data_IF_476129603913
#
_entry.id   IF_476129603913
#
_cell.length_a   1.000
_cell.length_b   1.000
_cell.length_c   1.000
_cell.angle_alpha   90.00
_cell.angle_beta   90.00
_cell.angle_gamma   90.00
#
_symmetry.space_group_name_H-M   'P 1'
#
loop_
_entity.id
_entity.type
_entity.pdbx_description
1 polymer ?
#
# COMPACT_ATOMS: atom_id res chain seq x y z
N UNK A 1 -10.67 6.03 -21.80
CA UNK A 1 -12.02 6.58 -22.66
C UNK A 1 -11.73 7.78 -23.15
N UNK A 2 -11.90 8.56 -24.20
CA UNK A 2 -11.94 9.74 -24.34
C UNK A 2 -13.61 10.30 -23.71
N UNK A 3 -13.51 11.86 -23.28
CA UNK A 3 -15.05 12.43 -23.36
C UNK A 3 -14.81 12.81 -24.59
N UNK A 4 -15.74 12.71 -25.10
CA UNK A 4 -16.13 13.07 -26.49
C UNK A 4 -17.29 13.95 -26.64
N UNK A 5 -18.20 14.25 -25.86
CA UNK A 5 -19.53 14.44 -25.90
C UNK A 5 -19.78 15.74 -24.76
N UNK A 6 -21.02 16.17 -24.72
CA UNK A 6 -21.21 17.06 -23.26
C UNK A 6 -22.13 16.26 -22.37
N UNK A 7 -22.89 15.45 -22.97
CA UNK A 7 -23.56 14.20 -21.88
C UNK A 7 -22.42 13.52 -21.11
N UNK A 8 -21.10 12.86 -21.61
CA UNK A 8 -20.27 12.49 -21.09
C UNK A 8 -19.74 12.99 -20.03
N UNK A 9 -19.25 14.64 -19.76
CA UNK A 9 -18.89 15.12 -19.07
C UNK A 9 -20.21 15.65 -17.96
N UNK A 10 -21.53 15.18 -18.32
CA UNK A 10 -22.44 15.67 -16.95
C UNK A 10 -22.98 13.79 -16.56
N UNK A 11 -22.42 13.05 -17.35
CA UNK A 11 -22.14 12.08 -16.16
C UNK A 11 -21.24 11.74 -15.30
N UNK A 12 -19.77 12.40 -15.64
CA UNK A 12 -18.87 12.72 -14.94
C UNK A 12 -19.18 13.54 -13.40
N UNK A 13 -19.85 14.32 -14.34
CA UNK A 13 -20.25 15.32 -12.74
C UNK A 13 -21.51 14.73 -11.92
N UNK A 14 -22.07 13.82 -12.27
CA UNK A 14 -22.77 13.26 -10.95
C UNK A 14 -22.08 11.75 -10.52
N UNK A 15 -20.88 11.58 -10.99
CA UNK A 15 -19.99 11.01 -10.21
C UNK A 15 -20.31 10.90 -8.88
N UNK A 16 -20.18 9.60 -7.63
CA UNK A 16 -20.02 9.85 -6.57
C UNK A 16 -18.36 10.68 -6.15
N UNK A 17 -18.49 11.61 -5.53
CA UNK A 17 -17.85 12.55 -4.67
C UNK A 17 -17.12 11.30 -3.35
N UNK A 18 -15.53 11.04 -3.06
CA UNK A 18 -15.64 10.41 -1.63
C UNK A 18 -15.98 11.63 -0.92
N UNK A 19 -16.61 11.75 0.54
CA UNK A 19 -17.15 12.11 1.53
C UNK A 19 -15.74 12.26 2.68
N UNK A 20 -14.46 11.21 2.33
CA UNK A 20 -13.48 11.42 3.05
C UNK A 20 -12.79 12.27 2.55
N UNK A 21 -11.70 13.18 3.71
CA UNK A 21 -10.91 13.89 2.99
C UNK A 21 -9.53 13.28 2.10
N UNK A 22 -8.89 14.18 1.26
CA UNK A 22 -7.81 13.63 0.61
C UNK A 22 -6.84 14.10 2.03
N UNK A 23 -5.82 13.48 2.28
CA UNK A 23 -5.01 13.10 3.55
C UNK A 23 -3.70 13.61 2.88
N UNK A 24 -2.95 12.47 1.70
CA UNK A 24 -1.84 12.48 1.23
C UNK A 24 -2.23 12.58 -0.13
N UNK A 25 -1.25 12.97 -1.17
CA UNK A 25 -0.86 12.93 -2.49
C UNK A 25 0.14 11.39 -2.93
N UNK A 26 -0.29 11.93 -4.07
CA UNK A 26 0.76 10.22 -4.70
C UNK A 26 2.14 10.48 -4.34
N UNK A 27 2.40 11.76 -4.09
CA UNK A 27 4.20 11.70 -3.67
C UNK A 27 4.39 11.20 -1.99
N UNK A 28 3.50 11.53 -1.87
CA UNK A 28 3.29 11.53 -0.05
C UNK A 28 3.53 10.07 0.30
N UNK A 29 2.64 9.39 -0.37
CA UNK A 29 1.81 8.15 -0.29
C UNK A 29 3.30 7.14 -0.86
N UNK A 30 3.59 7.71 -2.05
CA UNK A 30 5.56 7.22 -2.40
C UNK A 30 6.52 6.88 -0.98
N UNK A 31 6.59 8.21 -0.69
CA UNK A 31 7.62 8.25 0.53
C UNK A 31 7.13 7.41 1.90
N UNK A 32 6.12 7.22 2.04
CA UNK A 32 5.62 6.47 3.02
C UNK A 32 5.76 5.01 2.78
N UNK A 33 5.46 4.47 1.32
CA UNK A 33 5.65 2.67 0.74
C UNK A 33 7.14 2.92 0.92
N UNK A 34 7.74 3.74 0.09
CA UNK A 34 9.80 3.59 0.51
C UNK A 34 10.26 3.35 1.35
N UNK A 35 9.45 4.25 2.49
CA UNK A 35 10.22 3.94 3.71
C UNK A 35 9.75 2.62 4.60
N UNK A 36 8.59 2.28 4.44
CA UNK A 36 7.97 1.00 4.84
C UNK A 36 9.10 -0.07 4.49
N UNK A 37 9.31 -0.17 2.87
CA UNK A 37 9.80 -0.89 2.38
C UNK A 37 11.13 -1.39 2.70
N UNK A 38 12.14 -0.18 2.52
CA UNK A 38 13.29 0.45 3.23
C UNK A 38 13.52 -0.77 4.71
N UNK A 39 12.41 -0.24 5.80
CA UNK A 39 12.40 -0.57 7.13
C UNK A 39 12.34 -2.12 7.22
N UNK A 40 11.37 -2.49 6.51
CA UNK A 40 10.90 -4.11 6.30
C UNK A 40 11.97 -4.86 5.88
N UNK A 41 13.18 -4.72 4.76
CA UNK A 41 14.00 -5.13 4.40
C UNK A 41 15.23 -4.92 5.66
N UNK A 42 15.42 -3.52 6.25
CA UNK A 42 16.21 -3.68 7.52
C UNK A 42 16.38 -4.65 8.54
N UNK A 43 15.12 -5.35 8.91
CA UNK A 43 14.73 -5.98 10.06
C UNK A 43 14.56 -7.44 9.56
N UNK A 44 13.76 -7.67 8.14
CA UNK A 44 13.84 -9.07 7.41
C UNK A 44 14.85 -9.11 6.27
N UNK A 45 16.31 -9.34 6.68
CA UNK A 45 17.64 -9.30 5.53
C UNK A 45 17.19 -10.66 4.75
N UNK A 46 16.94 -10.57 3.58
CA UNK A 46 16.82 -11.36 2.39
C UNK A 46 16.10 -13.01 2.81
N UNK A 47 15.32 -12.81 3.73
CA UNK A 47 14.08 -13.90 4.11
C UNK A 47 12.60 -13.54 3.88
N UNK A 48 12.52 -11.91 3.47
CA UNK A 48 10.96 -11.27 3.50
C UNK A 48 10.89 -11.08 1.92
N UNK A 49 9.07 -11.65 1.91
CA UNK A 49 8.69 -11.46 0.62
C UNK A 49 7.20 -9.95 0.71
N UNK A 50 7.24 -9.33 0.18
CA UNK A 50 5.94 -7.79 0.59
C UNK A 50 5.09 -7.69 -0.68
N UNK A 51 4.16 -7.89 -0.42
CA UNK A 51 3.37 -7.32 -1.16
C UNK A 51 2.90 -5.84 -0.96
N UNK A 52 2.37 -5.29 -1.59
CA UNK A 52 2.06 -3.51 -1.78
C UNK A 52 0.95 -3.70 -3.28
N UNK A 53 0.11 -3.28 -1.77
CA UNK A 53 -1.21 -2.66 -2.94
C UNK A 53 -0.82 -1.39 -3.28
N UNK A 54 -1.49 -0.96 -4.78
CA UNK A 54 -1.16 -0.21 -5.31
C UNK A 54 -1.75 -0.22 -6.76
N UNK A 55 -2.52 1.16 -7.02
CA UNK A 55 -3.21 1.72 -7.98
C UNK A 55 -2.33 2.59 -8.72
N UNK A 56 -1.51 2.85 -9.69
CA UNK A 56 -0.83 3.42 -10.69
C UNK A 56 -1.00 4.43 -11.47
N UNK A 57 -1.34 5.70 -10.97
CA UNK A 57 -1.53 6.62 -11.95
C UNK A 57 -0.14 6.59 -12.97
N UNK A 58 -0.75 6.46 -14.46
CA UNK A 58 0.13 6.54 -15.14
C UNK A 58 0.47 7.64 -15.65
N UNK A 59 2.07 7.66 -15.10
CA UNK A 59 2.77 8.87 -15.32
C UNK A 59 4.08 8.87 -14.23
N UNK A 60 3.59 8.43 -12.90
CA UNK A 60 4.97 9.06 -11.83
C UNK A 60 5.35 8.26 -11.70
N UNK A 61 7.21 8.15 -11.41
CA UNK A 61 8.03 7.16 -10.88
C UNK A 61 7.75 6.66 -9.68
N UNK A 62 8.43 5.15 -9.14
CA UNK A 62 8.46 4.99 -8.67
C UNK A 62 9.38 4.37 -7.59
N UNK A 63 9.87 4.64 -6.38
CA UNK A 63 10.64 4.89 -5.53
C UNK A 63 11.89 2.86 -6.05
N UNK A 64 13.22 3.45 -5.67
CA UNK A 64 13.78 1.76 -6.38
C UNK A 64 13.74 0.89 -5.45
N UNK A 65 12.78 0.80 -4.23
CA UNK A 65 13.00 0.28 -2.96
C UNK A 65 11.54 -0.63 -3.14
N UNK A 66 10.66 0.18 -3.90
CA UNK A 66 8.99 -0.33 -4.31
C UNK A 66 9.44 -1.48 -5.81
N UNK A 67 10.60 -1.13 -6.16
CA UNK A 67 11.12 -2.12 -7.34
C UNK A 67 12.02 -3.33 -7.52
N UNK A 68 12.55 -3.40 -6.28
CA UNK A 68 13.05 -4.65 -5.40
C UNK A 68 12.96 -6.09 -5.49
N UNK A 69 13.42 -7.22 -6.13
CA UNK A 69 12.98 -8.28 -6.12
C UNK A 69 12.30 -8.97 -5.59
N UNK A 70 12.03 -8.43 -4.03
CA UNK A 70 11.08 -9.31 -3.33
C UNK A 70 10.12 -8.49 -2.57
N UNK A 71 9.54 -7.20 -3.72
CA UNK A 71 8.27 -7.03 -3.30
C UNK A 71 7.32 -6.63 -4.86
N UNK A 72 6.22 -6.81 -3.95
CA UNK A 72 5.15 -7.07 -5.23
C UNK A 72 3.94 -6.17 -5.44
N UNK A 73 4.10 -5.96 -6.44
CA UNK A 73 3.38 -4.59 -6.84
C UNK A 73 1.91 -5.24 -7.50
N UNK A 74 0.51 -4.92 -6.78
CA UNK A 74 -0.25 -5.75 -6.83
C UNK A 74 -1.94 -4.49 -6.87
N UNK A 75 -2.48 -5.19 -7.91
CA UNK A 75 -4.13 -3.96 -7.46
C UNK A 75 -4.41 -4.78 -6.67
N UNK A 76 -4.77 -6.19 -6.14
CA UNK A 76 -5.35 -6.65 -5.40
C UNK A 76 -4.61 -7.96 -4.64
N UNK A 77 -4.14 -7.84 -3.33
CA UNK A 77 -2.96 -8.58 -2.65
C UNK A 77 -3.86 -9.63 -2.46
N UNK A 78 -5.38 -10.25 -1.96
CA UNK A 78 -5.75 -11.15 -1.85
C UNK A 78 -5.46 -12.55 -1.95
N UNK A 79 -5.46 -12.57 -3.65
CA UNK A 79 -4.97 -13.71 -4.17
C UNK A 79 -3.41 -14.39 -3.89
N UNK A 80 -2.80 -13.52 -3.85
CA UNK A 80 -1.42 -13.58 -3.50
C UNK A 80 -0.59 -14.00 -2.06
N UNK A 81 -1.83 -13.51 -1.02
CA UNK A 81 -1.63 -13.93 0.16
C UNK A 81 -2.01 -15.22 0.33
N UNK A 82 -2.89 -15.43 -0.38
CA UNK A 82 -3.38 -17.07 -0.65
C UNK A 82 -2.46 -18.03 -0.99
N UNK A 83 -1.51 -17.81 -2.01
CA UNK A 83 -0.60 -18.36 -2.70
C UNK A 83 0.65 -18.56 -1.61
N UNK A 84 0.69 -17.52 -1.28
CA UNK A 84 2.26 -17.27 -0.63
C UNK A 84 2.32 -17.16 0.79
N UNK A 85 1.33 -17.21 1.62
CA UNK A 85 1.17 -17.76 3.21
C UNK A 85 1.33 -19.07 3.19
N UNK A 86 2.42 -19.31 3.99
CA UNK A 86 3.50 -20.51 4.60
C UNK A 86 4.12 -21.08 3.16
N UNK A 87 4.56 -20.43 2.16
CA UNK A 87 5.28 -20.72 1.52
C UNK A 87 6.59 -19.92 1.22
N UNK A 88 6.32 -18.74 1.76
CA UNK A 88 8.27 -18.24 2.76
C UNK A 88 8.05 -18.32 3.66
N UNK A 89 9.46 -17.57 4.32
CA UNK A 89 9.73 -17.78 5.52
C UNK A 89 9.06 -16.56 6.26
N UNK A 90 8.88 -15.00 5.59
CA UNK A 90 8.13 -13.61 5.84
C UNK A 90 7.89 -13.30 4.53
N UNK A 91 5.94 -13.20 4.87
CA UNK A 91 5.57 -12.32 3.81
C UNK A 91 4.85 -11.25 4.55
N UNK A 92 5.13 -10.27 4.24
CA UNK A 92 4.70 -8.52 4.79
C UNK A 92 3.70 -8.19 3.59
N UNK A 93 2.86 -8.01 4.26
CA UNK A 93 1.28 -7.29 2.75
C UNK A 93 1.33 -5.89 3.70
N UNK A 94 1.41 -4.69 2.76
CA UNK A 94 0.63 -3.66 3.25
C UNK A 94 -0.47 -3.26 2.49
N UNK A 95 -1.42 -3.46 2.91
CA UNK A 95 -2.56 -2.75 2.07
C UNK A 95 -3.16 -1.50 2.54
N UNK A 96 -3.19 -0.81 1.41
CA UNK A 96 -3.84 0.35 2.01
C UNK A 96 -5.02 1.36 1.12
N UNK A 97 -5.84 2.22 1.20
CA UNK A 97 -6.88 2.50 0.39
C UNK A 97 -7.14 4.62 0.98
N UNK A 98 -6.18 4.84 0.84
CA UNK A 98 -5.91 5.99 0.69
C UNK A 98 -6.49 6.51 -0.55
N UNK A 99 -7.23 7.59 -0.01
CA UNK A 99 -7.95 8.22 -1.20
C UNK A 99 -6.90 9.94 -1.65
N UNK A 100 -6.25 9.76 -2.77
CA UNK A 100 -5.46 10.85 -3.57
C UNK A 100 -6.12 11.79 -4.14
N UNK A 101 -7.40 11.53 -4.57
CA UNK A 101 -8.04 12.63 -5.48
C UNK A 101 -9.64 12.01 -5.18
N UNK A 102 -10.09 13.36 -5.60
CA UNK A 102 -11.97 13.12 -5.18
C UNK A 102 -13.03 12.30 -5.38
N UNK A 103 -12.21 11.67 -6.83
CA UNK A 103 -13.12 10.98 -7.56
C UNK A 103 -12.83 9.16 -6.95
N UNK A 104 -11.85 9.13 -6.46
CA UNK A 104 -11.30 8.06 -5.67
C UNK A 104 -11.90 7.52 -4.39
N UNK A 105 -12.93 6.50 -4.11
CA UNK A 105 -13.54 5.90 -3.00
C UNK A 105 -12.29 5.24 -2.46
N UNK A 106 -12.84 5.48 -0.89
CA UNK A 106 -11.86 4.60 0.11
C UNK A 106 -12.28 5.22 1.34
N UNK A 107 -11.60 4.61 2.70
CA UNK A 107 -11.71 4.92 3.92
C UNK A 107 -10.45 6.11 4.23
N UNK A 108 -9.14 5.86 3.64
CA UNK A 108 -7.96 6.13 4.21
C UNK A 108 -7.47 5.41 5.43
N UNK A 109 -7.56 4.03 5.46
CA UNK A 109 -6.68 2.93 6.07
C UNK A 109 -5.87 2.71 5.46
N UNK A 110 -4.78 2.06 6.26
CA UNK A 110 -3.48 1.39 5.76
C UNK A 110 -3.64 0.13 6.86
N UNK A 111 -3.84 -1.18 6.54
CA UNK A 111 -3.50 -2.35 7.07
C UNK A 111 -2.11 -2.76 6.51
N UNK A 112 -1.17 -3.74 7.78
CA UNK A 112 -0.01 -3.71 7.40
C UNK A 112 0.03 -5.16 8.47
N UNK A 113 0.38 -6.36 7.78
CA UNK A 113 0.14 -7.59 8.07
C UNK A 113 1.43 -8.53 7.93
N UNK A 114 1.96 -9.24 8.83
CA UNK A 114 2.83 -10.25 8.86
C UNK A 114 2.84 -11.68 8.66
N UNK A 115 2.82 -12.55 8.01
CA UNK A 115 2.33 -14.00 7.98
C UNK A 115 4.18 -14.38 8.20
N UNK A 116 4.28 -15.34 8.81
CA UNK A 116 5.60 -15.72 9.22
C UNK A 116 5.26 -17.29 9.29
N UNK A 117 6.36 -17.63 8.97
CA UNK A 117 6.38 -19.61 9.19
C UNK A 117 7.68 -19.98 10.31
N UNK A 118 8.52 -18.90 10.73
CA UNK A 118 8.88 -18.75 11.85
C UNK A 118 8.33 -17.84 12.95
N UNK A 119 8.40 -18.65 13.99
CA UNK A 119 8.35 -18.44 15.74
C UNK A 119 8.80 -17.08 16.15
N UNK A 120 8.09 -16.34 17.04
CA UNK A 120 8.80 -15.07 17.81
C UNK A 120 8.61 -13.98 16.91
N UNK A 121 8.15 -13.91 16.03
CA UNK A 121 8.27 -12.82 15.08
C UNK A 121 7.57 -11.16 15.50
N UNK A 122 6.67 -11.20 16.65
CA UNK A 122 5.99 -9.89 17.57
C UNK A 122 6.80 -9.05 17.44
N UNK A 123 7.90 -9.23 18.45
CA UNK A 123 9.38 -8.01 18.76
C UNK A 123 9.39 -7.15 16.98
N UNK A 124 9.88 -7.90 16.23
CA UNK A 124 10.49 -7.49 15.01
C UNK A 124 9.10 -6.84 14.01
N UNK A 125 7.92 -7.68 14.40
CA UNK A 125 6.54 -6.82 13.68
C UNK A 125 6.66 -5.30 14.82
N UNK A 126 6.49 -5.56 16.04
CA UNK A 126 6.51 -4.10 16.80
C UNK A 126 7.21 -3.10 16.24
N UNK A 127 8.54 -3.55 16.56
CA UNK A 127 9.73 -2.46 16.09
C UNK A 127 9.79 -1.62 14.62
N UNK A 128 9.06 -2.49 13.89
CA UNK A 128 8.29 -2.18 12.14
C UNK A 128 7.55 -1.43 12.32
N UNK A 129 6.62 -1.40 13.34
CA UNK A 129 5.23 -0.37 13.62
C UNK A 129 5.31 0.95 14.10
N UNK A 130 6.71 0.59 15.33
CA UNK A 130 7.20 1.83 16.31
C UNK A 130 7.28 3.31 15.29
N UNK A 131 8.04 2.86 14.02
CA UNK A 131 8.55 4.17 13.55
C UNK A 131 7.48 4.96 12.67
N UNK A 132 6.03 3.91 12.32
CA UNK A 132 5.09 4.34 11.24
C UNK A 132 4.29 5.47 11.93
N UNK A 133 4.65 5.19 13.23
CA UNK A 133 3.88 6.48 14.37
C UNK A 133 4.24 8.03 13.97
N UNK A 134 5.60 8.26 12.77
CA UNK A 134 6.32 9.10 12.41
C UNK A 134 5.57 9.72 11.60
N UNK A 135 4.80 8.63 10.67
CA UNK A 135 3.81 9.02 8.99
C UNK A 135 2.16 9.56 10.01
N UNK A 136 1.78 9.53 11.36
CA UNK A 136 0.60 9.29 11.73
C UNK A 136 -0.01 8.13 11.35
N UNK A 137 0.83 6.84 10.97
CA UNK A 137 0.22 5.93 10.99
C UNK A 137 0.03 4.60 11.98
N UNK A 138 -0.85 4.84 13.12
CA UNK A 138 -0.42 3.67 14.24
C UNK A 138 -2.39 3.47 14.88
N UNK A 139 -2.15 2.69 15.82
CA UNK A 139 -3.22 1.97 16.57
C UNK A 139 -4.42 3.09 17.11
N UNK A 140 -5.24 2.55 16.09
CA UNK A 140 -6.56 3.51 16.82
C UNK A 140 -6.63 2.86 18.43
#
# INVERSE_FOLDING_TARGET
MPLTSDNDFEVFARLPNSQAPILVNFIEHYQILDALVLRANEIWPNELTILVRLSMPGGMRLPKSLLASNVLLMQDVQPEIKKLSGCVSHLLVIDDDFIRYQLEQGNNDMTVQLFSTQADQDGNFALFLSELTQFNIGEK
#
